data_IF_183779859257
#
_entry.id   IF_183779859257
#
_cell.length_a   1.000
_cell.length_b   1.000
_cell.length_c   1.000
_cell.angle_alpha   90.00
_cell.angle_beta   90.00
_cell.angle_gamma   90.00
#
_symmetry.space_group_name_H-M   'P 1'
#
loop_
_entity.id
_entity.type
_entity.pdbx_description
1 polymer ?
#
# COMPACT_ATOMS: atom_id res chain seq x y z
N UNK A 1 32.03 -3.01 27.15
CA UNK A 1 30.57 -3.72 26.78
C UNK A 1 29.39 -3.63 27.93
N UNK A 2 28.74 -2.92 28.37
CA UNK A 2 27.38 -2.77 28.91
C UNK A 2 26.52 -3.66 28.67
N UNK A 3 26.05 -4.42 30.14
CA UNK A 3 24.69 -5.37 29.84
C UNK A 3 24.07 -4.56 30.56
N UNK A 4 22.64 -4.53 29.77
CA UNK A 4 21.66 -3.80 30.40
C UNK A 4 20.19 -5.01 31.01
N UNK A 5 20.14 -5.35 32.36
CA UNK A 5 19.08 -6.08 32.67
C UNK A 5 17.98 -5.65 32.88
N UNK A 6 16.43 -5.79 32.56
CA UNK A 6 15.40 -5.62 32.59
C UNK A 6 14.99 -6.44 33.95
N UNK A 7 14.40 -5.57 35.05
CA UNK A 7 14.08 -5.79 36.60
C UNK A 7 12.53 -6.87 36.34
N UNK A 8 11.95 -6.96 35.59
CA UNK A 8 10.93 -7.39 35.21
C UNK A 8 10.89 -8.89 34.35
N UNK A 9 12.12 -9.19 33.64
CA UNK A 9 12.35 -10.41 33.09
C UNK A 9 13.50 -11.29 32.98
N UNK A 10 13.69 -12.08 34.53
CA UNK A 10 14.86 -12.39 34.56
C UNK A 10 15.56 -13.31 34.17
N UNK A 11 15.14 -13.93 32.75
CA UNK A 11 15.70 -14.61 31.85
C UNK A 11 15.90 -14.42 30.19
N UNK A 12 15.73 -12.93 30.35
CA UNK A 12 16.14 -11.82 28.90
C UNK A 12 17.45 -11.36 28.94
N UNK A 13 18.53 -11.70 27.70
CA UNK A 13 19.24 -10.60 27.70
C UNK A 13 19.23 -10.50 25.82
N UNK A 14 19.51 -8.92 26.00
CA UNK A 14 19.76 -8.33 25.17
C UNK A 14 20.78 -7.27 24.85
N UNK A 15 21.25 -7.68 24.09
CA UNK A 15 22.78 -7.42 24.12
C UNK A 15 22.60 -6.27 23.18
N UNK A 16 22.38 -5.16 23.50
CA UNK A 16 21.86 -3.88 22.66
C UNK A 16 23.62 -2.86 22.33
N UNK A 17 23.93 -2.96 21.25
CA UNK A 17 25.13 -1.88 21.04
C UNK A 17 24.42 -0.58 20.49
N UNK A 18 24.34 0.53 21.64
CA UNK A 18 24.06 2.04 21.44
C UNK A 18 24.72 2.30 20.84
N UNK A 19 24.24 2.47 19.55
CA UNK A 19 24.89 3.27 18.61
C UNK A 19 24.62 4.97 18.04
N UNK A 20 25.34 5.61 18.66
CA UNK A 20 24.73 7.23 18.33
C UNK A 20 25.33 8.35 17.25
N UNK A 21 25.08 9.06 16.56
CA UNK A 21 25.67 9.76 15.49
C UNK A 21 25.50 11.11 15.92
N UNK A 22 26.81 11.33 16.51
CA UNK A 22 26.95 12.41 16.28
C UNK A 22 27.58 13.90 15.61
N UNK A 23 26.70 14.74 15.43
CA UNK A 23 27.01 15.77 14.46
C UNK A 23 27.05 17.42 15.39
N UNK A 24 28.23 16.83 14.67
CA UNK A 24 29.46 18.12 15.11
C UNK A 24 29.92 19.33 14.12
N UNK A 25 29.49 20.50 14.96
CA UNK A 25 29.06 21.79 14.26
C UNK A 25 30.93 22.50 14.13
N UNK A 26 31.28 22.69 13.34
CA UNK A 26 32.38 23.74 13.26
C UNK A 26 32.56 25.48 13.34
N UNK A 27 32.86 25.99 14.65
CA UNK A 27 32.83 27.24 15.13
C UNK A 27 34.18 27.81 14.68
N UNK A 28 34.22 29.06 13.02
CA UNK A 28 35.38 29.51 12.67
C UNK A 28 36.21 30.58 13.32
N UNK A 29 35.70 30.63 14.51
CA UNK A 29 36.47 32.28 15.46
C UNK A 29 36.76 31.35 16.32
N UNK A 30 36.37 30.02 16.98
CA UNK A 30 37.50 29.88 18.03
C UNK A 30 37.47 28.49 17.75
N UNK A 31 37.95 28.05 16.36
CA UNK A 31 38.51 27.03 16.10
C UNK A 31 38.02 25.58 16.93
N UNK A 32 37.16 25.67 17.59
CA UNK A 32 36.34 24.33 18.00
C UNK A 32 35.53 23.83 17.51
N UNK A 33 35.22 22.76 17.41
CA UNK A 33 34.03 21.92 17.27
C UNK A 33 33.03 21.41 18.35
N UNK A 34 31.81 22.16 17.85
CA UNK A 34 30.83 21.71 19.46
C UNK A 34 29.60 20.79 18.43
N UNK A 35 29.16 20.42 19.91
CA UNK A 35 28.38 19.24 19.85
C UNK A 35 26.74 19.84 18.96
N UNK A 36 26.33 19.66 17.77
CA UNK A 36 25.37 20.06 17.42
C UNK A 36 23.85 19.15 17.57
N UNK A 37 24.09 17.90 17.01
CA UNK A 37 23.14 16.98 17.15
C UNK A 37 23.58 15.63 17.63
N UNK A 38 23.00 15.26 18.73
CA UNK A 38 23.45 13.06 19.30
C UNK A 38 22.06 12.56 18.61
N UNK A 39 21.68 11.90 17.69
CA UNK A 39 20.57 10.79 16.73
C UNK A 39 21.20 9.89 18.10
N UNK A 40 19.98 9.29 18.59
CA UNK A 40 20.50 8.02 18.72
C UNK A 40 19.09 6.48 17.84
N UNK A 41 19.95 6.72 17.20
CA UNK A 41 19.29 5.67 16.42
C UNK A 41 19.19 4.34 16.89
N UNK A 42 17.91 4.13 17.82
CA UNK A 42 17.45 3.27 17.63
C UNK A 42 16.32 2.53 16.87
N UNK A 43 16.39 1.01 16.73
CA UNK A 43 15.53 0.53 15.33
C UNK A 43 14.03 0.50 15.72
N UNK A 44 13.17 0.89 15.34
CA UNK A 44 11.80 0.37 15.46
C UNK A 44 11.34 -1.05 16.25
N UNK A 45 11.92 -1.68 15.79
CA UNK A 45 11.16 -3.58 15.74
C UNK A 45 11.89 -3.80 17.76
N UNK A 46 12.90 -3.02 17.70
CA UNK A 46 13.66 -3.23 19.67
C UNK A 46 12.56 -3.28 20.47
N UNK A 47 11.38 -1.87 20.37
CA UNK A 47 10.45 -2.16 21.46
C UNK A 47 9.37 -2.97 21.41
N UNK A 48 8.66 -3.32 20.11
CA UNK A 48 7.85 -4.42 19.91
C UNK A 48 8.17 -5.54 20.48
N UNK A 49 10.06 -6.11 20.63
CA UNK A 49 10.33 -7.20 21.36
C UNK A 49 10.12 -6.99 22.76
N UNK A 50 9.95 -6.07 23.11
CA UNK A 50 9.80 -5.59 24.76
C UNK A 50 8.58 -5.95 25.17
N UNK A 51 7.67 -5.31 24.39
CA UNK A 51 6.60 -5.89 24.76
C UNK A 51 5.67 -7.10 24.89
N UNK A 52 6.06 -8.01 24.06
CA UNK A 52 5.68 -9.05 23.83
C UNK A 52 7.10 -10.10 23.85
N UNK A 53 7.74 -10.42 24.58
CA UNK A 53 8.43 -11.54 23.81
C UNK A 53 8.00 -12.97 23.82
N UNK A 54 7.75 -13.43 22.42
CA UNK A 54 6.89 -14.15 21.54
C UNK A 54 5.35 -13.43 21.10
N UNK A 55 5.53 -12.35 20.68
CA UNK A 55 4.48 -11.61 19.82
C UNK A 55 4.20 -12.44 18.36
N UNK A 56 5.38 -12.86 18.23
CA UNK A 56 5.13 -13.15 16.68
C UNK A 56 4.43 -14.55 16.67
N UNK A 57 4.26 -15.25 17.54
CA UNK A 57 3.07 -16.53 17.80
C UNK A 57 2.10 -15.76 17.59
N UNK A 58 1.64 -14.82 18.39
CA UNK A 58 0.04 -13.92 18.71
C UNK A 58 -0.13 -13.52 17.27
N UNK A 59 0.54 -13.13 16.33
CA UNK A 59 0.17 -12.98 15.03
C UNK A 59 0.26 -13.80 14.01
N UNK A 60 1.37 -14.82 14.34
CA UNK A 60 0.53 -16.46 13.57
C UNK A 60 -0.53 -17.02 13.92
N UNK A 61 -0.85 -17.02 15.22
CA UNK A 61 -2.08 -17.45 15.44
C UNK A 61 -3.39 -16.09 15.02
N UNK A 62 -3.03 -15.11 15.20
CA UNK A 62 -4.27 -14.27 14.84
C UNK A 62 -4.37 -14.15 13.07
N UNK A 63 -3.52 -14.54 12.33
CA UNK A 63 -3.38 -15.02 10.83
C UNK A 63 -4.37 -16.49 10.66
N UNK A 64 -3.87 -17.61 11.46
CA UNK A 64 -4.09 -18.79 11.17
C UNK A 64 -5.76 -18.37 11.49
N UNK A 65 -6.13 -17.80 12.85
CA UNK A 65 -7.34 -17.29 12.71
C UNK A 65 -8.33 -16.54 12.07
N UNK A 66 -8.14 -15.82 11.28
CA UNK A 66 -8.56 -15.11 10.13
C UNK A 66 -8.68 -16.26 8.88
N UNK A 67 -7.83 -16.80 8.87
CA UNK A 67 -7.81 -18.08 7.77
C UNK A 67 -8.93 -18.70 7.77
N UNK A 68 -8.93 -19.43 8.97
CA UNK A 68 -9.88 -20.41 9.38
C UNK A 68 -11.43 -20.00 9.25
N UNK A 69 -11.61 -18.49 9.97
CA UNK A 69 -13.19 -18.14 9.71
C UNK A 69 -13.24 -17.69 8.52
N UNK A 70 -12.61 -17.15 7.60
CA UNK A 70 -12.76 -17.03 6.17
C UNK A 70 -13.18 -18.46 5.85
N UNK A 71 -12.02 -19.65 5.56
CA UNK A 71 -12.86 -21.12 4.74
C UNK A 71 -14.20 -21.81 5.77
N UNK A 72 -14.11 -21.02 7.04
CA UNK A 72 -15.94 -21.47 7.55
C UNK A 72 -16.84 -20.25 6.95
N UNK A 73 -16.61 -19.21 6.99
CA UNK A 73 -17.58 -18.64 6.22
C UNK A 73 -18.04 -18.49 5.18
N UNK A 74 -17.11 -18.97 4.23
CA UNK A 74 -17.55 -19.57 2.69
C UNK A 74 -17.78 -20.90 2.97
N UNK A 75 -18.02 -21.85 3.91
CA UNK A 75 -18.76 -23.12 3.53
C UNK A 75 -20.46 -22.77 4.78
N UNK A 76 -20.17 -22.16 5.47
CA UNK A 76 -21.30 -21.33 6.38
C UNK A 76 -22.14 -20.62 5.10
N UNK A 77 -21.92 -19.87 3.86
CA UNK A 77 -22.42 -19.11 3.08
C UNK A 77 -22.37 -19.93 1.42
N UNK A 78 -22.14 -21.05 1.40
CA UNK A 78 -21.87 -21.92 0.10
C UNK A 78 -23.72 -22.13 0.14
N UNK A 79 -24.00 -22.91 0.86
CA UNK A 79 -25.93 -23.49 0.81
C UNK A 79 -26.61 -21.79 0.17
N UNK A 80 -26.11 -20.69 1.19
CA UNK A 80 -26.82 -19.46 0.66
C UNK A 80 -26.66 -19.14 -0.99
N UNK A 81 -25.14 -19.47 -1.52
CA UNK A 81 -25.10 -18.92 -3.18
C UNK A 81 -25.92 -20.20 -3.78
N UNK A 82 -25.66 -21.15 -3.60
CA UNK A 82 -26.47 -22.28 -3.93
C UNK A 82 -28.01 -22.19 -4.23
N UNK A 83 -28.68 -21.30 -3.00
CA UNK A 83 -30.27 -21.50 -3.00
C UNK A 83 -30.44 -20.19 -3.84
N UNK A 84 -29.45 -19.24 -4.24
CA UNK A 84 -29.28 -17.59 -4.60
C UNK A 84 -29.43 -18.34 -6.47
N UNK A 85 -28.53 -18.84 -6.70
CA UNK A 85 -28.56 -19.66 -8.10
C UNK A 85 -29.54 -20.56 -8.41
N UNK A 86 -30.47 -21.23 -7.13
CA UNK A 86 -31.58 -22.49 -7.98
C UNK A 86 -32.69 -21.84 -7.32
N UNK A 87 -33.15 -20.36 -6.52
CA UNK A 87 -34.39 -20.09 -6.46
C UNK A 87 -34.33 -18.52 -7.68
N UNK A 88 -33.35 -18.57 -7.90
CA UNK A 88 -33.55 -17.05 -8.82
C UNK A 88 -33.24 -15.20 -8.40
N UNK A 89 -32.84 -15.82 -7.25
CA UNK A 89 -32.44 -14.34 -6.32
C UNK A 89 -31.02 -13.19 -6.95
N UNK A 90 -30.60 -13.63 -7.93
CA UNK A 90 -29.32 -13.37 -8.85
C UNK A 90 -29.58 -12.35 -9.56
N UNK A 91 -30.73 -11.40 -9.21
CA UNK A 91 -30.98 -9.91 -10.48
C UNK A 91 -29.29 -9.16 -10.13
N UNK A 92 -28.29 -9.69 -10.28
CA UNK A 92 -26.64 -9.05 -10.29
C UNK A 92 -26.69 -7.66 -10.40
N UNK A 93 -26.28 -6.83 -8.92
CA UNK A 93 -26.15 -5.17 -9.00
C UNK A 93 -25.37 -4.89 -10.46
N UNK A 94 -25.53 -4.45 -11.58
CA UNK A 94 -25.17 -3.51 -12.43
C UNK A 94 -23.72 -3.38 -12.52
N UNK A 95 -22.81 -3.77 -12.25
CA UNK A 95 -21.04 -3.31 -12.75
C UNK A 95 -20.65 -3.46 -14.10
N UNK A 96 -21.11 -4.88 -14.72
CA UNK A 96 -20.62 -4.99 -15.97
C UNK A 96 -21.57 -4.08 -16.96
N UNK A 97 -22.43 -3.83 -16.62
CA UNK A 97 -23.22 -3.47 -18.04
C UNK A 97 -22.83 -1.77 -18.59
N UNK A 98 -22.33 -1.61 -17.33
CA UNK A 98 -22.03 0.37 -17.21
C UNK A 98 -21.07 0.49 -17.25
N UNK A 99 -20.07 -0.35 -17.66
CA UNK A 99 -18.74 -0.13 -18.04
C UNK A 99 -18.99 -0.61 -19.38
N UNK A 100 -19.61 -1.44 -20.28
CA UNK A 100 -19.43 -1.31 -21.44
C UNK A 100 -20.06 -0.62 -22.60
N UNK A 101 -21.15 0.08 -21.69
CA UNK A 101 -21.93 1.19 -22.36
C UNK A 101 -21.47 2.35 -22.13
N UNK A 102 -20.28 3.11 -21.07
CA UNK A 102 -19.39 3.74 -21.36
C UNK A 102 -18.37 4.07 -22.30
N UNK A 103 -17.54 2.91 -22.06
CA UNK A 103 -16.73 2.80 -23.30
C UNK A 103 -17.18 3.07 -24.81
N UNK A 104 -18.25 2.48 -25.25
CA UNK A 104 -18.88 2.24 -26.63
C UNK A 104 -18.86 3.83 -26.94
N UNK A 105 -19.77 4.41 -25.84
CA UNK A 105 -19.82 5.92 -25.85
C UNK A 105 -19.04 7.14 -26.23
N UNK A 106 -17.61 6.39 -25.44
CA UNK A 106 -16.68 7.36 -25.36
C UNK A 106 -15.45 7.34 -26.75
N UNK A 107 -15.45 5.84 -27.38
CA UNK A 107 -14.74 5.18 -28.45
C UNK A 107 -15.24 6.30 -30.19
N UNK A 108 -16.77 6.22 -29.63
CA UNK A 108 -17.49 6.80 -31.11
C UNK A 108 -17.22 8.14 -31.44
N UNK A 109 -17.55 8.75 -30.05
CA UNK A 109 -17.11 10.30 -30.17
C UNK A 109 -15.34 10.77 -30.48
N UNK A 110 -14.67 10.26 -30.11
CA UNK A 110 -13.02 10.04 -30.49
C UNK A 110 -12.63 9.58 -32.27
N UNK A 111 -13.72 9.08 -32.38
CA UNK A 111 -13.47 8.42 -34.23
C UNK A 111 -14.37 9.46 -35.04
N UNK A 112 -15.16 10.23 -34.77
CA UNK A 112 -15.77 11.41 -35.35
C UNK A 112 -14.80 13.06 -35.18
N UNK A 113 -14.34 13.11 -34.31
CA UNK A 113 -13.74 14.03 -34.38
C UNK A 113 -12.53 14.00 -35.00
N UNK A 114 -11.61 12.91 -34.97
CA UNK A 114 -10.51 12.67 -35.66
C UNK A 114 -10.37 12.89 -37.45
N UNK A 115 -11.93 12.05 -37.72
CA UNK A 115 -12.55 12.36 -39.13
C UNK A 115 -12.10 13.52 -39.48
N UNK A 116 -13.08 14.59 -38.74
CA UNK A 116 -13.43 15.97 -39.34
C UNK A 116 -12.15 16.60 -39.74
N UNK A 117 -11.49 17.07 -38.27
CA UNK A 117 -9.87 17.52 -38.47
C UNK A 117 -8.93 16.69 -39.73
N UNK A 118 -9.14 15.56 -39.71
CA UNK A 118 -8.04 14.77 -41.07
C UNK A 118 -8.30 15.25 -41.89
N UNK A 119 -9.90 15.83 -42.23
CA UNK A 119 -10.27 15.93 -43.72
C UNK A 119 -10.17 17.81 -44.08
N UNK A 120 -9.79 18.22 -42.70
CA UNK A 120 -10.18 19.87 -42.92
C UNK A 120 -8.20 20.02 -43.71
N UNK A 121 -7.11 19.52 -43.09
CA UNK A 121 -5.87 19.66 -44.41
C UNK A 121 -5.84 19.18 -45.08
N UNK A 122 -6.76 17.95 -45.64
CA UNK A 122 -6.83 18.25 -46.95
C UNK A 122 -7.33 19.17 -48.05
N UNK A 123 -8.58 19.74 -47.43
CA UNK A 123 -9.22 20.53 -48.03
C UNK A 123 -7.76 22.22 -48.21
N UNK A 124 -7.50 22.28 -47.50
CA UNK A 124 -6.53 23.46 -47.19
C UNK A 124 -5.68 23.23 -48.11
N UNK A 125 -5.05 22.10 -48.36
CA UNK A 125 -3.97 21.84 -49.23
C UNK A 125 -4.35 21.91 -50.93
N UNK A 126 -5.71 21.30 -50.99
CA UNK A 126 -6.45 21.63 -52.47
C UNK A 126 -6.90 22.79 -52.64
N UNK A 127 -7.50 23.71 -51.62
CA UNK A 127 -7.45 25.25 -51.67
C UNK A 127 -6.09 25.97 -52.34
N UNK A 128 -5.39 25.42 -51.91
CA UNK A 128 -3.92 26.19 -52.07
C UNK A 128 -3.18 25.53 -53.53
N UNK A 129 -3.43 24.23 -54.06
CA UNK A 129 -3.65 24.26 -55.50
C UNK A 129 -4.56 24.79 -56.49
N UNK A 130 -5.51 25.29 -56.11
CA UNK A 130 -6.92 26.08 -57.12
C UNK A 130 -6.05 27.80 -57.26
N UNK A 131 -5.41 28.00 -56.66
CA UNK A 131 -5.16 29.71 -56.54
C UNK A 131 -3.52 29.52 -57.01
#
# INVERSE_FOLDING_TARGET
MHIFRIWFVPFYYAPVRLTTVLNLRHSPSMGNYYIEKQEDLYQVDQWIRFLLPGGWLLIWLWHAWATLFCVLGTYLLYPVTWIEENWGWGEGIGMESSRYTDTKHHGNTGQTLKNGSAWDHVIEELKGKMT
#
